data_IF_334905359566
#
_entry.id   IF_334905359566
#
_cell.length_a   1.000
_cell.length_b   1.000
_cell.length_c   1.000
_cell.angle_alpha   90.00
_cell.angle_beta   90.00
_cell.angle_gamma   90.00
#
_symmetry.space_group_name_H-M   'P 1'
#
loop_
_entity.id
_entity.type
_entity.pdbx_description
1 polymer ?
#
# COMPACT_ATOMS: atom_id res chain seq x y z
N UNK A 1 47.47 8.68 20.51
CA UNK A 1 47.02 9.12 19.60
C UNK A 1 45.96 8.31 19.12
N UNK A 2 44.66 7.99 19.68
CA UNK A 2 43.69 7.17 19.08
C UNK A 2 42.49 8.06 19.29
N UNK A 3 42.79 9.57 19.21
CA UNK A 3 41.20 10.55 18.93
C UNK A 3 41.32 10.43 17.38
N UNK A 4 41.54 9.83 16.58
CA UNK A 4 41.36 10.12 15.07
C UNK A 4 40.79 8.80 14.39
N UNK A 5 39.46 8.39 14.93
CA UNK A 5 38.58 7.85 13.99
C UNK A 5 37.15 8.45 14.55
N UNK A 6 36.20 8.65 15.25
CA UNK A 6 35.36 9.50 15.63
C UNK A 6 35.36 10.52 14.48
N UNK A 7 34.06 10.11 13.92
CA UNK A 7 33.67 11.65 12.83
C UNK A 7 33.55 10.80 11.50
N UNK A 8 34.27 9.55 11.03
CA UNK A 8 34.16 9.49 9.50
C UNK A 8 32.74 8.88 9.12
N UNK A 9 32.31 9.82 8.16
CA UNK A 9 30.74 9.95 7.56
C UNK A 9 30.22 8.22 7.45
N UNK A 10 30.80 7.00 7.46
CA UNK A 10 30.43 5.89 7.27
C UNK A 10 30.24 5.64 8.45
N UNK A 11 30.61 5.79 9.66
CA UNK A 11 30.26 5.49 10.94
C UNK A 11 29.01 6.18 11.75
N UNK A 12 28.85 7.24 11.06
CA UNK A 12 27.86 7.71 10.92
C UNK A 12 26.73 7.30 10.77
N UNK A 13 26.70 6.73 9.27
CA UNK A 13 25.72 5.90 8.34
C UNK A 13 25.50 4.72 9.16
N UNK A 14 26.53 4.14 9.64
CA UNK A 14 26.63 2.42 10.12
C UNK A 14 25.71 2.82 11.44
N UNK A 15 25.78 3.81 12.33
CA UNK A 15 25.15 3.92 13.57
C UNK A 15 23.96 4.06 13.31
N UNK A 16 23.08 4.86 12.41
CA UNK A 16 22.28 5.35 11.59
C UNK A 16 21.55 3.82 11.09
N UNK A 17 21.92 3.70 10.39
CA UNK A 17 21.82 1.86 9.79
C UNK A 17 21.28 1.20 11.00
N UNK A 18 22.01 1.13 12.37
CA UNK A 18 22.01 0.18 13.23
C UNK A 18 20.67 0.59 14.30
N UNK A 19 20.67 1.73 14.52
CA UNK A 19 19.43 2.81 15.27
C UNK A 19 18.35 2.52 14.93
N UNK A 20 18.25 2.70 13.15
CA UNK A 20 16.90 2.45 12.86
C UNK A 20 16.77 0.78 12.53
N UNK A 21 17.40 0.00 12.80
CA UNK A 21 16.84 -1.39 12.49
C UNK A 21 16.69 -1.91 14.38
N UNK A 22 17.13 -1.67 15.06
CA UNK A 22 16.76 -1.49 16.42
C UNK A 22 15.63 -0.96 16.37
N UNK A 23 15.17 0.17 15.89
CA UNK A 23 14.01 0.85 16.78
C UNK A 23 12.90 -0.12 15.74
N UNK A 24 13.17 -0.40 14.61
CA UNK A 24 12.28 -1.58 13.94
C UNK A 24 12.06 -2.74 14.56
N UNK A 25 12.87 -3.73 14.70
CA UNK A 25 12.96 -4.77 16.09
C UNK A 25 12.42 -4.66 17.00
N UNK A 26 12.13 -3.67 17.43
CA UNK A 26 12.25 -2.97 18.72
C UNK A 26 9.91 -3.11 18.73
N UNK A 27 10.00 -2.32 17.70
CA UNK A 27 8.51 -2.24 16.96
C UNK A 27 7.65 -3.41 16.94
N UNK A 28 8.18 -4.25 16.25
CA UNK A 28 7.84 -5.56 15.80
C UNK A 28 7.65 -6.34 17.46
N UNK A 29 8.35 -6.37 18.11
CA UNK A 29 9.00 -7.01 19.17
C UNK A 29 7.69 -6.22 20.33
N UNK A 30 7.37 -4.70 20.27
CA UNK A 30 6.05 -4.48 21.03
C UNK A 30 5.24 -4.75 20.50
N UNK A 31 4.38 -4.95 19.21
CA UNK A 31 3.28 -5.22 18.44
C UNK A 31 3.16 -6.61 19.02
N UNK A 32 4.16 -7.59 18.76
CA UNK A 32 4.38 -9.57 18.96
C UNK A 32 3.89 -9.36 20.16
N UNK A 33 4.07 -8.24 21.44
CA UNK A 33 3.63 -8.82 22.76
C UNK A 33 2.35 -8.35 23.11
N UNK A 34 1.57 -8.09 22.40
CA UNK A 34 0.30 -8.02 22.50
C UNK A 34 -0.34 -9.38 21.99
N UNK A 35 0.15 -10.20 21.10
CA UNK A 35 -0.37 -10.96 20.78
C UNK A 35 -0.04 -12.89 21.89
N UNK A 36 -0.94 -13.55 21.91
CA UNK A 36 -0.61 -15.13 22.45
C UNK A 36 0.61 -15.59 21.64
N UNK A 37 0.69 -15.34 20.47
CA UNK A 37 2.20 -15.63 19.50
C UNK A 37 2.26 -14.71 18.53
N UNK A 38 3.86 -14.71 18.15
CA UNK A 38 4.14 -13.76 17.74
C UNK A 38 3.26 -13.20 16.34
N UNK A 39 2.63 -12.44 15.92
CA UNK A 39 1.44 -11.92 14.95
C UNK A 39 2.61 -11.69 13.70
N UNK A 40 3.92 -11.26 13.58
CA UNK A 40 4.69 -10.89 12.48
C UNK A 40 5.69 -11.65 12.44
N UNK A 41 6.11 -12.15 11.83
CA UNK A 41 7.46 -13.12 12.00
C UNK A 41 7.80 -12.68 10.40
N UNK A 42 9.31 -12.52 10.55
CA UNK A 42 10.15 -12.55 9.13
C UNK A 42 9.43 -11.48 8.40
N UNK A 43 8.61 -9.98 9.11
CA UNK A 43 7.85 -8.65 8.26
C UNK A 43 6.55 -9.54 7.78
N UNK A 44 6.44 -10.77 8.07
CA UNK A 44 4.68 -11.38 7.42
C UNK A 44 4.40 -10.96 8.55
N UNK A 45 2.84 -10.68 8.17
CA UNK A 45 1.49 -10.94 9.56
C UNK A 45 1.04 -12.08 9.38
N UNK A 46 0.87 -12.72 10.30
CA UNK A 46 -0.02 -14.11 10.73
C UNK A 46 -1.22 -13.28 10.90
N UNK A 47 -2.13 -13.67 9.80
CA UNK A 47 -3.69 -13.22 10.11
C UNK A 47 -4.74 -13.71 11.48
N UNK A 48 -3.85 -15.26 11.35
CA UNK A 48 -4.80 -16.17 12.43
C UNK A 48 -4.08 -15.54 13.68
N UNK A 49 -3.45 -14.79 14.13
CA UNK A 49 -2.72 -14.39 15.59
C UNK A 49 -4.02 -13.79 16.38
N UNK A 50 -3.75 -14.48 17.63
CA UNK A 50 -4.80 -13.97 18.75
C UNK A 50 -4.03 -12.84 19.34
N UNK A 51 -4.98 -11.26 19.49
CA UNK A 51 -4.57 -10.62 20.41
C UNK A 51 -5.04 -11.13 21.76
N UNK A 52 -3.98 -10.58 23.00
CA UNK A 52 -3.98 -10.93 24.36
C UNK A 52 -5.33 -10.29 24.63
N UNK A 53 -6.08 -10.82 25.74
CA UNK A 53 -7.50 -10.19 26.51
C UNK A 53 -7.13 -9.16 26.88
N UNK A 54 -5.90 -7.98 27.65
CA UNK A 54 -5.37 -7.26 28.19
C UNK A 54 -4.07 -6.19 26.60
N UNK A 55 -4.07 -6.73 25.89
CA UNK A 55 -3.30 -6.11 24.77
C UNK A 55 -3.84 -4.92 24.89
N UNK A 56 -2.61 -3.59 24.30
CA UNK A 56 -2.70 -2.25 25.24
C UNK A 56 -1.89 -2.09 23.41
N UNK A 57 -2.89 -1.94 22.19
CA UNK A 57 -2.07 -1.69 20.82
C UNK A 57 -2.27 0.28 20.49
N UNK A 58 -1.03 0.61 20.79
CA UNK A 58 -0.17 2.45 20.42
C UNK A 58 0.41 2.01 18.90
N UNK A 59 -0.11 2.93 18.04
CA UNK A 59 0.40 3.35 16.76
C UNK A 59 1.70 3.49 16.62
N UNK A 60 2.50 2.60 16.04
CA UNK A 60 4.12 3.01 16.17
C UNK A 60 4.76 3.07 15.02
N UNK A 61 5.50 3.96 14.93
CA UNK A 61 6.23 4.71 13.48
C UNK A 61 7.69 4.42 13.53
N UNK A 62 7.92 3.52 12.87
CA UNK A 62 9.69 3.03 12.79
C UNK A 62 10.42 4.02 11.68
N UNK A 63 10.08 4.49 10.86
CA UNK A 63 10.44 5.09 9.77
C UNK A 63 10.48 4.45 8.54
N UNK A 64 10.23 2.60 8.67
CA UNK A 64 10.38 1.97 7.46
C UNK A 64 8.69 1.89 7.04
N UNK A 65 8.21 2.24 5.95
CA UNK A 65 6.98 2.53 5.49
C UNK A 65 6.41 0.99 5.27
N UNK A 66 7.18 0.20 4.91
CA UNK A 66 6.91 -1.30 4.18
C UNK A 66 6.26 -2.15 6.47
N UNK A 67 7.34 -1.53 6.53
CA UNK A 67 6.99 -2.46 8.40
C UNK A 67 5.71 -1.42 8.96
N UNK A 68 6.05 -0.44 8.86
CA UNK A 68 4.70 0.09 9.29
C UNK A 68 3.46 -0.15 8.80
N UNK A 69 3.33 -0.57 7.57
CA UNK A 69 2.01 -0.88 7.19
C UNK A 69 1.81 -2.38 8.23
N UNK A 70 2.98 -3.45 8.32
CA UNK A 70 2.56 -4.37 8.40
C UNK A 70 2.32 -4.33 9.76
N UNK A 71 3.07 -3.90 10.52
CA UNK A 71 2.65 -2.95 12.34
C UNK A 71 1.84 -2.53 12.13
N UNK A 72 0.61 -1.65 11.40
CA UNK A 72 -1.11 -0.89 11.55
C UNK A 72 -1.63 -2.12 10.99
N UNK A 73 -1.57 -3.11 10.43
CA UNK A 73 -2.14 -4.38 9.89
C UNK A 73 -2.57 -5.08 11.09
N UNK A 74 -1.31 -5.64 11.83
CA UNK A 74 -1.68 -6.43 13.09
C UNK A 74 -1.93 -5.24 14.09
N UNK A 75 -2.01 -4.18 14.40
CA UNK A 75 -2.57 -3.27 15.36
C UNK A 75 -4.05 -3.37 15.39
N UNK A 76 -4.33 -3.56 13.77
CA UNK A 76 -5.49 -2.94 13.64
C UNK A 76 -6.76 -4.40 13.64
N UNK A 77 -5.83 -5.74 13.32
CA UNK A 77 -6.23 -7.66 13.69
C UNK A 77 -6.28 -7.09 15.39
N UNK A 78 -5.72 -6.38 16.07
CA UNK A 78 -5.67 -6.74 17.42
C UNK A 78 -7.12 -5.79 17.84
N UNK A 79 -7.18 -4.95 17.66
CA UNK A 79 -8.01 -3.89 18.19
C UNK A 79 -9.35 -4.67 17.42
N UNK A 80 -8.88 -5.16 16.51
CA UNK A 80 -10.80 -5.75 15.73
C UNK A 80 -11.40 -6.96 16.67
N UNK A 81 -10.27 -7.76 17.13
CA UNK A 81 -10.66 -8.99 18.06
C UNK A 81 -10.83 -8.36 19.52
N UNK A 82 -10.23 -6.90 19.85
CA UNK A 82 -11.13 -7.05 21.52
C UNK A 82 -12.60 -6.26 20.94
N UNK A 83 -12.87 -5.79 20.20
CA UNK A 83 -14.23 -5.22 19.94
C UNK A 83 -15.30 -6.09 19.78
N UNK A 84 -14.41 -7.35 18.70
CA UNK A 84 -15.71 -8.22 18.76
C UNK A 84 -16.05 -9.03 20.05
N UNK A 85 -14.99 -9.10 21.09
CA UNK A 85 -15.10 -9.54 22.05
C UNK A 85 -16.22 -8.83 23.16
N UNK A 86 -16.10 -7.49 23.02
CA UNK A 86 -16.77 -7.06 23.90
C UNK A 86 -18.49 -6.53 23.22
N UNK A 87 -18.78 -7.12 22.20
CA UNK A 87 -20.22 -7.62 21.64
C UNK A 87 -20.74 -9.10 22.28
N UNK A 88 -19.83 -10.07 22.75
CA UNK A 88 -20.00 -11.06 22.95
C UNK A 88 -20.45 -11.15 24.71
N UNK A 89 -20.59 -10.21 25.25
CA UNK A 89 -20.81 -9.84 26.41
C UNK A 89 -22.36 -9.28 27.21
N UNK A 90 -23.37 -9.31 25.93
CA UNK A 90 -24.11 -8.66 25.91
C UNK A 90 -25.39 -9.49 25.38
N UNK A 91 -25.40 -10.54 25.96
CA UNK A 91 -26.37 -11.49 25.79
C UNK A 91 -28.20 -10.65 27.20
N UNK A 92 -29.04 -11.34 27.03
CA UNK A 92 -30.06 -10.73 27.70
C UNK A 92 -30.80 -9.30 27.66
N UNK A 93 -31.78 -9.16 26.67
CA UNK A 93 -33.27 -9.04 26.89
C UNK A 93 -33.89 -8.89 26.34
N UNK A 94 -35.39 -9.70 25.61
CA UNK A 94 -36.47 -9.45 25.41
C UNK A 94 -37.50 -8.89 23.97
N UNK A 95 -37.49 -9.84 23.23
CA UNK A 95 -39.19 -9.97 23.16
C UNK A 95 -39.81 -8.58 22.03
N UNK A 96 -40.52 -9.91 21.13
CA UNK A 96 -41.82 -9.08 20.66
C UNK A 96 -41.89 -8.62 18.89
N UNK A 97 -42.01 -9.12 18.01
CA UNK A 97 -43.76 -9.57 17.55
C UNK A 97 -43.71 -8.40 16.80
N UNK A 98 -44.54 -8.44 15.47
CA UNK A 98 -45.19 -9.12 14.29
C UNK A 98 -45.76 -8.42 12.99
N UNK A 99 -45.84 -9.39 11.99
CA UNK A 99 -46.64 -9.39 10.82
C UNK A 99 -47.20 -7.89 10.43
N UNK A 100 -47.59 -7.79 9.12
CA UNK A 100 -48.05 -8.76 7.89
C UNK A 100 -48.10 -8.21 6.98
N UNK A 101 -48.32 -8.41 5.50
CA UNK A 101 -48.97 -7.88 4.24
C UNK A 101 -48.15 -7.36 3.09
N UNK A 102 -47.83 -8.13 2.53
CA UNK A 102 -48.29 -8.26 0.93
C UNK A 102 -49.04 -7.18 -0.13
N UNK A 103 -48.46 -6.90 -1.64
CA UNK A 103 -47.90 -7.35 -2.20
C UNK A 103 -48.25 -7.18 -3.65
N UNK A 104 -46.53 -6.93 -4.58
CA UNK A 104 -46.62 -6.24 -5.82
C UNK A 104 -46.45 -5.07 -6.49
N UNK A 105 -45.74 -5.01 -7.46
CA UNK A 105 -45.80 -5.07 -9.01
C UNK A 105 -44.61 -4.18 -9.19
N UNK A 106 -43.90 -4.79 -10.27
CA UNK A 106 -43.14 -4.40 -11.60
C UNK A 106 -41.68 -3.52 -10.99
N UNK A 107 -40.69 -4.29 -11.33
CA UNK A 107 -39.75 -4.16 -12.48
C UNK A 107 -38.71 -2.68 -12.06
N UNK A 108 -37.81 -2.83 -11.93
CA UNK A 108 -36.37 -2.97 -12.74
C UNK A 108 -35.28 -3.44 -12.19
N UNK A 109 -34.43 -4.65 -13.61
CA UNK A 109 -33.40 -5.41 -12.84
C UNK A 109 -32.27 -4.23 -12.79
N UNK A 110 -31.31 -4.16 -11.85
CA UNK A 110 -30.14 -4.45 -11.95
C UNK A 110 -29.13 -5.86 -11.66
N UNK A 111 -28.78 -6.56 -11.83
CA UNK A 111 -27.89 -7.90 -11.16
C UNK A 111 -26.70 -7.02 -10.40
N UNK A 112 -26.83 -6.95 -9.04
CA UNK A 112 -25.34 -6.97 -8.55
C UNK A 112 -24.34 -8.29 -8.78
N UNK A 113 -24.12 -8.19 -9.41
CA UNK A 113 -22.93 -9.46 -9.70
C UNK A 113 -21.88 -9.70 -8.44
N UNK A 114 -22.47 -10.24 -7.20
CA UNK A 114 -21.38 -10.93 -6.78
C UNK A 114 -20.20 -11.73 -7.59
N UNK A 115 -19.09 -11.51 -7.38
CA UNK A 115 -17.80 -11.57 -7.61
C UNK A 115 -17.56 -12.64 -6.24
N UNK A 116 -18.19 -14.08 -6.38
CA UNK A 116 -17.43 -15.29 -5.48
C UNK A 116 -16.01 -15.75 -6.28
N UNK A 117 -14.91 -15.43 -5.99
CA UNK A 117 -13.78 -15.50 -7.19
C UNK A 117 -13.28 -17.05 -6.49
N UNK A 118 -13.35 -17.85 -7.45
CA UNK A 118 -12.98 -19.11 -7.90
C UNK A 118 -11.34 -18.74 -7.49
N UNK A 119 -11.28 -20.16 -6.44
CA UNK A 119 -9.97 -20.79 -6.62
C UNK A 119 -9.52 -21.15 -8.09
N UNK A 120 -8.75 -20.88 -8.56
CA UNK A 120 -7.92 -21.34 -9.87
C UNK A 120 -6.37 -20.44 -9.60
N UNK A 121 -5.61 -21.51 -9.57
CA UNK A 121 -4.17 -21.25 -9.43
C UNK A 121 -3.66 -20.23 -10.17
N UNK A 122 -3.11 -19.33 -9.72
CA UNK A 122 -2.20 -18.33 -10.57
C UNK A 122 -1.38 -17.85 -10.01
N UNK A 123 0.02 -18.31 -10.63
CA UNK A 123 0.84 -18.42 -10.00
C UNK A 123 1.19 -16.79 -9.97
N UNK A 124 1.91 -16.69 -8.33
CA UNK A 124 2.90 -15.49 -7.64
C UNK A 124 2.93 -13.84 -9.09
N UNK A 125 2.11 -13.36 -9.27
CA UNK A 125 2.50 -12.00 -9.63
C UNK A 125 2.13 -11.16 -8.53
N UNK A 126 2.68 -11.08 -7.66
CA UNK A 126 3.21 -9.95 -6.78
C UNK A 126 2.03 -8.65 -7.32
N UNK A 127 0.88 -8.72 -6.76
CA UNK A 127 0.15 -7.54 -7.31
C UNK A 127 0.49 -5.88 -7.48
N UNK A 128 0.73 -5.47 -7.91
CA UNK A 128 1.50 -4.04 -7.81
C UNK A 128 0.12 -3.28 -6.89
N UNK A 129 0.95 -2.35 -6.06
CA UNK A 129 0.27 -1.72 -4.76
C UNK A 129 0.19 -0.41 -6.06
N UNK A 130 -0.97 -0.07 -6.19
CA UNK A 130 -1.44 0.79 -7.09
C UNK A 130 -1.87 2.43 -6.13
N UNK A 131 -1.56 1.98 -5.22
CA UNK A 131 -1.92 3.69 -3.87
C UNK A 131 -3.46 3.57 -3.65
N UNK A 132 -3.91 4.59 -3.35
CA UNK A 132 -5.22 4.99 -3.74
C UNK A 132 -6.33 5.14 -4.56
N UNK A 133 -7.12 4.82 -4.84
CA UNK A 133 -7.74 5.11 -5.81
C UNK A 133 -8.23 6.37 -6.68
N UNK A 134 -8.09 6.76 -7.95
CA UNK A 134 -8.45 7.87 -8.82
C UNK A 134 -10.02 8.24 -9.02
N UNK A 135 -11.02 7.24 -8.20
CA UNK A 135 -12.06 7.62 -8.35
C UNK A 135 -12.72 8.67 -7.44
N UNK A 136 -13.06 10.31 -8.53
CA UNK A 136 -13.64 11.23 -7.70
C UNK A 136 -12.77 12.02 -7.69
N UNK A 137 -11.39 11.89 -7.64
CA UNK A 137 -10.33 12.80 -8.31
C UNK A 137 -9.82 13.42 -9.36
N UNK A 138 -9.83 14.64 -9.52
CA UNK A 138 -9.41 15.15 -10.70
C UNK A 138 -8.00 15.18 -11.19
N UNK A 139 -7.70 14.03 -11.39
CA UNK A 139 -6.22 13.62 -11.89
C UNK A 139 -5.82 14.51 -12.83
N UNK A 140 -4.18 14.99 -12.74
CA UNK A 140 -4.13 15.80 -14.03
C UNK A 140 -3.21 15.20 -15.12
N UNK A 141 -4.01 14.92 -15.74
CA UNK A 141 -3.82 13.69 -16.46
C UNK A 141 -2.97 14.43 -18.03
N UNK A 142 -2.89 15.86 -18.34
CA UNK A 142 -2.92 16.70 -19.30
C UNK A 142 -1.23 16.51 -19.13
N UNK A 143 -0.89 16.51 -17.27
CA UNK A 143 0.34 17.10 -17.32
C UNK A 143 1.53 15.59 -17.43
N UNK A 144 1.17 14.47 -18.05
CA UNK A 144 2.02 13.31 -18.18
C UNK A 144 2.47 13.78 -19.48
N UNK A 145 3.75 13.24 -19.14
CA UNK A 145 5.08 13.78 -20.20
C UNK A 145 4.74 12.29 -21.79
N UNK A 146 4.10 10.91 -21.06
CA UNK A 146 3.60 10.30 -22.23
C UNK A 146 2.05 10.43 -22.67
N UNK A 147 2.03 9.96 -23.71
CA UNK A 147 0.67 10.56 -24.43
C UNK A 147 -0.16 8.99 -23.89
N UNK A 148 -1.34 9.29 -23.49
CA UNK A 148 -2.02 8.12 -22.88
C UNK A 148 -2.51 7.26 -24.14
N UNK A 149 -2.46 6.16 -24.43
CA UNK A 149 -3.01 5.05 -24.95
C UNK A 149 -3.76 4.11 -24.67
N UNK A 150 -4.97 3.85 -24.50
CA UNK A 150 -6.22 3.82 -24.17
C UNK A 150 -6.35 2.29 -24.41
N UNK A 151 -5.77 1.48 -25.99
CA UNK A 151 -5.28 0.31 -26.76
C UNK A 151 -5.12 -0.37 -25.65
N UNK A 152 -3.53 0.43 -24.99
CA UNK A 152 -2.05 -0.34 -24.17
C UNK A 152 -2.78 -0.63 -22.85
N UNK A 153 -3.78 0.73 -22.92
CA UNK A 153 -4.35 0.50 -21.10
C UNK A 153 -5.32 -0.95 -20.92
N UNK A 154 -5.95 -0.59 -22.15
CA UNK A 154 -7.19 -1.89 -22.08
C UNK A 154 -6.24 -3.27 -21.89
N UNK A 155 -5.58 -3.13 -22.65
CA UNK A 155 -4.56 -4.50 -22.55
C UNK A 155 -3.85 -4.79 -21.01
N UNK A 156 -4.55 -4.94 -20.40
CA UNK A 156 -3.92 -4.83 -18.90
C UNK A 156 -3.52 -5.66 -18.49
N UNK A 157 -3.43 -6.98 -19.58
CA UNK A 157 -2.87 -8.36 -18.79
C UNK A 157 -1.46 -8.46 -19.75
N UNK A 158 -1.04 -7.40 -20.51
CA UNK A 158 0.21 -7.75 -21.00
C UNK A 158 1.59 -7.48 -19.99
N UNK A 159 2.47 -8.11 -20.31
CA UNK A 159 3.27 -8.24 -19.09
C UNK A 159 4.41 -6.80 -19.25
N UNK A 160 4.29 -6.03 -20.42
CA UNK A 160 4.93 -4.45 -20.46
C UNK A 160 4.71 -3.87 -19.44
N UNK A 161 3.08 -4.17 -18.27
CA UNK A 161 2.83 -3.35 -17.08
C UNK A 161 3.27 -3.83 -16.19
N UNK A 162 4.29 -5.26 -15.77
CA UNK A 162 4.46 -5.76 -14.64
C UNK A 162 6.07 -4.81 -14.40
N UNK A 163 6.03 -4.40 -13.11
CA UNK A 163 7.37 -3.88 -13.06
C UNK A 163 8.50 -4.90 -12.67
N UNK A 164 9.60 -4.34 -13.34
CA UNK A 164 10.69 -5.52 -12.86
C UNK A 164 10.62 -5.38 -11.19
N UNK A 165 11.71 -5.74 -10.43
CA UNK A 165 11.55 -6.04 -8.99
C UNK A 165 12.08 -4.76 -8.52
N UNK A 166 11.63 -4.75 -7.59
CA UNK A 166 12.04 -3.43 -6.91
C UNK A 166 11.86 -1.88 -7.64
N UNK A 167 11.53 -1.86 -8.62
CA UNK A 167 11.39 -0.61 -9.16
C UNK A 167 10.31 0.07 -8.63
N UNK A 168 9.29 -0.11 -8.58
CA UNK A 168 8.20 0.54 -8.17
C UNK A 168 8.42 0.91 -6.85
N UNK A 169 8.95 -0.16 -5.39
CA UNK A 169 9.40 0.14 -4.11
C UNK A 169 10.66 1.86 -3.98
N UNK A 170 11.13 1.25 -4.84
CA UNK A 170 12.46 2.51 -4.99
C UNK A 170 11.99 3.76 -5.85
N UNK A 171 11.30 3.51 -6.17
CA UNK A 171 10.27 5.07 -7.00
C UNK A 171 9.54 5.79 -5.90
N UNK A 172 8.79 5.24 -5.09
CA UNK A 172 7.95 5.37 -3.99
C UNK A 172 8.83 5.97 -3.10
N UNK A 173 10.14 5.23 -2.75
CA UNK A 173 11.25 5.22 -1.82
C UNK A 173 11.43 6.91 -2.09
N UNK A 174 11.83 7.17 -2.86
CA UNK A 174 12.33 8.19 -3.81
C UNK A 174 11.29 9.46 -3.38
N UNK A 175 10.12 9.17 -3.58
CA UNK A 175 9.20 10.05 -3.50
C UNK A 175 8.92 10.46 -2.65
N UNK A 176 9.08 9.69 -1.74
CA UNK A 176 9.11 10.06 0.24
C UNK A 176 9.66 10.76 0.72
N UNK A 177 11.20 10.39 0.06
CA UNK A 177 11.94 11.32 1.10
C UNK A 177 12.06 12.49 -0.07
N UNK A 178 11.74 12.82 -1.27
CA UNK A 178 11.63 14.04 -1.45
C UNK A 178 10.52 15.01 -0.99
N UNK A 179 9.38 14.41 -0.34
CA UNK A 179 8.88 14.89 0.45
C UNK A 179 7.43 14.86 -0.72
N UNK A 180 6.93 14.16 -1.93
CA UNK A 180 5.85 14.30 -2.68
C UNK A 180 4.98 13.41 -1.97
N UNK A 181 5.22 12.31 -1.85
CA UNK A 181 3.99 11.50 -1.20
C UNK A 181 4.57 10.76 0.59
N UNK A 182 2.88 10.73 1.14
CA UNK A 182 3.76 10.30 2.37
C UNK A 182 2.74 8.60 2.65
N UNK A 183 3.76 7.77 3.13
CA UNK A 183 3.19 6.45 3.50
C UNK A 183 2.75 5.61 1.68
N UNK A 184 1.80 5.12 1.63
CA UNK A 184 1.05 4.69 0.25
C UNK A 184 0.11 5.28 -0.45
N UNK A 185 -0.16 6.95 0.26
CA UNK A 185 -1.24 8.29 -0.20
C UNK A 185 -0.07 8.42 -2.13
N UNK A 186 -0.78 7.89 -2.92
CA UNK A 186 -0.49 7.97 -3.82
C UNK A 186 -1.60 7.35 -5.04
N UNK A 187 -1.78 8.21 -6.34
CA UNK A 187 -2.48 7.49 -7.27
C UNK A 187 -1.24 6.35 -8.58
N UNK A 188 -1.60 5.84 -9.08
CA UNK A 188 -0.64 5.58 -10.06
C UNK A 188 -1.41 4.76 -10.69
N UNK A 189 -1.22 5.11 -12.12
CA UNK A 189 -2.26 5.03 -13.74
C UNK A 189 -1.07 4.87 -14.56
N UNK A 190 -1.43 3.60 -15.46
CA UNK A 190 -1.15 3.03 -16.68
C UNK A 190 -1.66 4.14 -17.48
N UNK A 191 -0.69 4.67 -18.60
CA UNK A 191 -0.32 5.48 -19.51
C UNK A 191 -0.57 4.71 -21.01
N UNK A 192 0.95 4.48 -21.07
CA UNK A 192 1.21 3.53 -22.43
C UNK A 192 1.90 2.63 -22.49
N UNK A 193 2.28 1.58 -23.03
CA UNK A 193 3.12 0.66 -23.65
C UNK A 193 4.23 1.36 -24.79
N UNK A 194 5.21 1.68 -24.75
CA UNK A 194 6.02 1.86 -25.54
C UNK A 194 7.24 1.30 -25.49
N UNK A 195 7.94 0.31 -26.71
CA UNK A 195 9.28 -0.38 -26.92
C UNK A 195 8.61 -1.54 -25.89
N UNK A 196 7.82 -2.24 -25.58
CA UNK A 196 7.66 -3.43 -24.68
C UNK A 196 7.63 -2.78 -23.02
N UNK A 197 8.32 -1.57 -22.51
CA UNK A 197 7.87 -0.80 -21.12
C UNK A 197 6.58 -0.34 -21.24
N UNK A 198 5.84 -0.95 -19.48
CA UNK A 198 4.90 -0.05 -19.63
C UNK A 198 5.77 1.30 -18.90
N UNK A 199 4.66 2.76 -18.79
CA UNK A 199 4.95 3.92 -18.37
C UNK A 199 3.31 3.94 -17.61
N UNK A 200 3.96 4.49 -16.32
CA UNK A 200 2.72 5.06 -15.22
C UNK A 200 2.99 6.14 -15.01
N UNK A 201 2.06 7.01 -14.96
CA UNK A 201 1.91 8.23 -13.80
C UNK A 201 1.64 8.16 -12.41
N UNK A 202 2.61 8.62 -11.49
CA UNK A 202 2.23 9.26 -10.34
C UNK A 202 1.86 10.76 -9.65
N UNK A 203 0.75 10.46 -9.20
CA UNK A 203 0.32 11.81 -8.63
C UNK A 203 0.31 11.47 -7.25
N UNK A 204 -0.43 12.49 -6.22
CA UNK A 204 -0.36 12.90 -4.91
C UNK A 204 -1.54 12.45 -4.77
N UNK A 205 -2.24 11.98 -3.70
CA UNK A 205 -3.98 11.61 -3.40
C UNK A 205 -4.91 12.47 -3.93
N UNK A 206 -4.70 14.00 -4.03
CA UNK A 206 -5.73 15.02 -4.73
C UNK A 206 -5.32 15.13 -6.20
N UNK A 207 -4.76 14.28 -6.69
CA UNK A 207 -4.51 14.07 -8.56
C UNK A 207 -3.26 14.96 -9.15
N UNK A 208 -2.50 15.61 -7.90
CA UNK A 208 -1.45 16.45 -8.85
C UNK A 208 -0.50 15.28 -9.36
N UNK A 209 -0.11 15.54 -10.73
CA UNK A 209 0.91 15.17 -11.02
C UNK A 209 2.46 15.63 -10.17
N UNK A 210 3.19 14.72 -10.26
CA UNK A 210 4.59 14.21 -9.99
C UNK A 210 5.23 14.17 -10.93
N UNK A 211 4.93 12.84 -11.66
CA UNK A 211 5.92 12.36 -12.62
C UNK A 211 5.06 11.09 -13.38
N UNK A 212 5.56 11.21 -14.86
CA UNK A 212 5.85 9.91 -15.57
C UNK A 212 6.96 8.66 -15.31
N UNK A 213 6.83 7.58 -15.36
CA UNK A 213 8.04 6.73 -15.14
C UNK A 213 7.54 5.11 -16.01
N UNK A 214 8.95 4.70 -16.20
CA UNK A 214 9.05 3.15 -16.92
C UNK A 214 9.47 2.08 -15.90
N UNK A 215 8.27 1.36 -15.98
CA UNK A 215 7.86 0.14 -14.78
C UNK A 215 8.93 -0.91 -14.99
N UNK A 216 9.81 -1.13 -16.38
CA UNK A 216 10.85 -1.64 -16.52
C UNK A 216 12.20 -1.42 -15.89
N UNK A 217 12.36 0.08 -15.60
CA UNK A 217 13.80 0.78 -15.60
C UNK A 217 14.19 0.90 -14.53
N UNK A 218 13.10 1.78 -13.87
CA UNK A 218 12.85 2.66 -12.78
C UNK A 218 12.98 4.11 -13.14
N UNK A 219 13.42 4.12 -14.71
CA UNK A 219 13.48 6.01 -14.94
C UNK A 219 11.94 6.51 -14.65
N UNK A 220 12.18 7.72 -14.09
CA UNK A 220 11.04 8.70 -13.94
C UNK A 220 11.55 9.91 -14.62
N UNK A 221 10.47 10.87 -15.15
CA UNK A 221 10.44 12.41 -15.46
C UNK A 221 9.42 13.35 -15.09
N UNK A 222 9.57 14.17 -14.31
CA UNK A 222 8.57 14.94 -13.97
C UNK A 222 8.73 16.62 -14.45
N UNK A 223 8.08 17.36 -13.69
CA UNK A 223 7.93 18.77 -14.26
C UNK A 223 8.71 19.75 -13.66
N UNK A 224 9.97 18.71 -13.04
CA UNK A 224 11.02 20.14 -12.44
C UNK A 224 11.77 20.80 -13.35
N UNK A 225 12.15 21.80 -13.35
CA UNK A 225 12.84 22.71 -14.10
C UNK A 225 14.11 21.76 -14.16
N UNK A 226 14.86 21.46 -15.48
CA UNK A 226 16.10 20.80 -15.29
C UNK A 226 16.12 19.46 -15.85
N UNK A 227 14.62 18.77 -15.85
CA UNK A 227 15.16 17.29 -16.49
C UNK A 227 14.11 17.02 -17.25
N UNK A 228 13.45 17.77 -18.31
CA UNK A 228 12.97 17.74 -19.52
C UNK A 228 14.56 17.27 -19.98
N UNK A 229 14.73 16.56 -20.61
CA UNK A 229 13.55 16.08 -22.57
C UNK A 229 13.93 14.46 -22.62
N UNK A 230 14.69 13.80 -22.16
CA UNK A 230 14.76 12.37 -22.03
C UNK A 230 13.79 11.67 -21.81
N UNK A 231 12.90 11.12 -22.44
CA UNK A 231 11.76 9.47 -22.14
C UNK A 231 13.42 8.46 -22.54
N UNK A 232 13.55 7.39 -21.40
CA UNK A 232 14.12 6.38 -21.65
C UNK A 232 14.00 5.16 -22.79
N UNK A 233 13.02 5.68 -23.65
CA UNK A 233 12.21 5.06 -25.34
C UNK A 233 13.56 4.48 -25.76
#
# INVERSE_FOLDING_TARGET
>A
MLDKLEGSREYTLAKSKYDSLETQIKAIQDVNAQFEKPAIVDGVLDTNAKAKSDAKFTDIKTGNTELDKVLDKAISLGKSQQTSASSSSSSETSRSSSRQASENTASETSPSSSNTASTETRSTRSEVNMGVSSAGVTVQRSASRVSYNQSAIDDSNNSAWDFADGVLEQILATSRSRGYITGNQYILERVNIVNGNGYYNLYKPDGTYLFTLNCKTGYFVGNGSGHADDLDY
#
